data_IF_976783998106
#
_entry.id   IF_976783998106
#
_cell.length_a   1.000
_cell.length_b   1.000
_cell.length_c   1.000
_cell.angle_alpha   90.00
_cell.angle_beta   90.00
_cell.angle_gamma   90.00
#
_symmetry.space_group_name_H-M   'P 1'
#
loop_
_entity.id
_entity.type
_entity.pdbx_description
1 polymer ?
#
# COMPACT_ATOMS: atom_id res chain seq x y z
N UNK A 1 13.64 1.63 13.48
CA UNK A 1 13.87 0.82 12.15
C UNK A 1 14.01 1.95 11.04
N UNK A 2 15.14 1.25 10.65
CA UNK A 2 15.32 2.28 8.92
C UNK A 2 16.14 1.23 8.08
N UNK A 3 15.19 0.32 7.40
CA UNK A 3 15.61 -0.87 6.09
C UNK A 3 16.45 -0.02 4.92
N UNK A 4 17.56 -0.37 4.64
CA UNK A 4 18.45 0.47 3.39
C UNK A 4 18.64 -0.81 2.21
N UNK A 5 18.07 -0.58 1.33
CA UNK A 5 17.91 -1.63 0.08
C UNK A 5 19.25 -0.83 -0.93
N UNK A 6 19.59 -1.35 -2.22
CA UNK A 6 20.48 -0.84 -3.24
C UNK A 6 19.98 0.20 -3.06
N UNK A 7 18.94 1.07 -3.80
CA UNK A 7 18.50 2.20 -3.94
C UNK A 7 17.68 3.58 -2.69
N UNK A 8 16.89 2.32 -2.08
CA UNK A 8 15.89 2.93 -1.05
C UNK A 8 16.41 2.91 -0.09
N UNK A 9 15.54 4.03 0.92
CA UNK A 9 15.86 4.09 2.20
C UNK A 9 14.29 3.73 2.42
N UNK A 10 14.35 2.88 3.58
CA UNK A 10 12.39 2.38 3.60
C UNK A 10 12.44 2.69 5.62
N UNK A 11 11.67 3.17 6.13
CA UNK A 11 11.55 4.28 7.22
C UNK A 11 10.14 3.86 7.48
N UNK A 12 9.64 3.90 9.15
CA UNK A 12 8.54 4.07 9.69
C UNK A 12 8.06 5.59 9.58
N UNK A 13 6.62 5.65 9.45
CA UNK A 13 6.11 7.03 8.75
C UNK A 13 6.38 8.20 10.02
N UNK A 14 6.25 8.94 9.71
CA UNK A 14 6.44 10.15 10.94
C UNK A 14 5.32 11.65 10.32
N UNK A 15 4.79 12.11 11.35
CA UNK A 15 3.70 13.23 10.89
C UNK A 15 4.12 13.78 10.29
N UNK A 16 5.11 14.57 10.22
CA UNK A 16 5.78 14.79 8.77
C UNK A 16 5.95 14.54 7.32
N UNK A 17 5.33 13.88 6.99
CA UNK A 17 5.27 12.92 6.15
C UNK A 17 4.30 13.54 4.78
N UNK A 18 2.93 13.82 6.04
CA UNK A 18 1.98 14.28 5.52
C UNK A 18 1.55 14.54 4.18
N UNK A 19 2.41 15.88 3.62
CA UNK A 19 2.51 16.60 2.70
C UNK A 19 2.99 15.45 1.41
N UNK A 20 4.02 14.62 1.69
CA UNK A 20 4.20 13.80 0.31
C UNK A 20 3.42 12.90 0.20
N UNK A 21 2.68 12.08 1.33
CA UNK A 21 1.63 11.17 1.62
C UNK A 21 0.58 11.89 0.56
N UNK A 22 0.00 13.47 0.64
CA UNK A 22 -0.97 13.95 0.10
C UNK A 22 -0.86 13.95 -1.22
N UNK A 23 0.39 14.22 -1.99
CA UNK A 23 1.05 14.53 -3.11
C UNK A 23 0.62 12.78 -3.76
N UNK A 24 1.12 11.69 -2.77
CA UNK A 24 0.65 10.56 -3.68
C UNK A 24 -0.45 10.63 -4.03
N UNK A 25 -1.47 10.62 -2.85
CA UNK A 25 -2.69 10.35 -2.88
C UNK A 25 -3.85 11.74 -4.25
N UNK A 26 -3.11 12.65 -4.06
CA UNK A 26 -3.81 13.38 -5.17
C UNK A 26 -3.32 12.90 -6.34
N UNK A 27 -1.82 12.27 -6.84
CA UNK A 27 -1.45 11.34 -7.99
C UNK A 27 -2.76 10.39 -7.99
N UNK A 28 -2.40 9.56 -6.86
CA UNK A 28 -3.56 8.03 -7.37
C UNK A 28 -4.53 8.72 -8.04
N UNK A 29 -5.77 9.28 -7.17
CA UNK A 29 -6.63 10.20 -7.39
C UNK A 29 -7.56 10.65 -8.57
N UNK A 30 -6.48 10.92 -9.37
CA UNK A 30 -6.31 11.47 -10.53
C UNK A 30 -5.66 10.25 -11.77
N UNK A 31 -5.17 8.96 -11.15
CA UNK A 31 -4.68 8.20 -12.35
C UNK A 31 -6.01 7.42 -12.80
N UNK A 32 -5.88 6.77 -13.65
CA UNK A 32 -6.62 5.44 -14.84
C UNK A 32 -7.10 4.66 -13.26
N UNK A 33 -6.22 4.40 -12.16
CA UNK A 33 -6.22 3.03 -11.23
C UNK A 33 -7.33 3.21 -10.19
N UNK A 34 -7.54 4.69 -10.52
CA UNK A 34 -8.29 5.48 -8.94
C UNK A 34 -9.46 4.96 -8.58
N UNK A 35 -10.26 4.18 -10.26
CA UNK A 35 -11.42 3.18 -9.94
C UNK A 35 -11.65 2.11 -9.12
N UNK A 36 -10.11 1.78 -8.82
CA UNK A 36 -10.10 0.14 -8.22
C UNK A 36 -10.04 0.23 -6.96
N UNK A 37 -10.04 1.44 -6.39
CA UNK A 37 -9.97 2.15 -4.99
C UNK A 37 -10.92 2.69 -4.41
N UNK A 38 -11.14 3.13 -3.29
CA UNK A 38 -11.95 4.49 -2.80
C UNK A 38 -10.97 5.86 -2.93
N UNK A 39 -11.79 6.61 -2.90
CA UNK A 39 -10.85 8.04 -2.67
C UNK A 39 -10.00 8.65 -1.99
N UNK A 40 -8.89 8.53 -1.93
CA UNK A 40 -8.07 8.91 -0.93
C UNK A 40 -8.54 10.40 -0.68
N UNK A 41 -8.19 10.97 0.85
CA UNK A 41 -8.80 12.01 1.43
C UNK A 41 -7.81 13.09 0.88
N UNK A 42 -7.81 14.64 0.39
CA UNK A 42 -6.70 15.41 0.20
C UNK A 42 -7.00 16.48 0.51
N UNK A 43 -7.57 16.70 2.13
CA UNK A 43 -7.90 17.99 2.73
C UNK A 43 -6.44 17.90 3.74
N UNK A 44 -6.05 18.53 3.67
CA UNK A 44 -4.48 19.27 4.87
C UNK A 44 -5.10 18.86 5.89
N UNK A 45 -5.82 19.06 6.69
CA UNK A 45 -6.00 19.26 8.10
C UNK A 45 -6.56 17.70 8.17
N UNK A 46 -7.18 16.75 7.53
CA UNK A 46 -7.87 15.49 7.39
C UNK A 46 -6.35 14.70 7.17
N UNK A 47 -5.67 15.11 5.89
CA UNK A 47 -4.09 14.28 6.05
C UNK A 47 -3.59 14.24 7.00
N UNK A 48 -3.35 15.61 7.81
CA UNK A 48 -2.31 15.22 8.83
C UNK A 48 -2.70 14.72 9.96
N UNK A 49 -4.27 15.08 10.26
CA UNK A 49 -4.46 13.73 11.28
C UNK A 49 -4.68 12.73 11.36
N UNK A 50 -4.51 12.22 10.03
CA UNK A 50 -4.55 10.91 9.60
C UNK A 50 -3.03 10.21 9.40
N UNK A 51 -2.40 11.03 9.00
CA UNK A 51 -0.73 10.41 9.55
C UNK A 51 -0.22 10.71 10.27
N UNK A 52 -0.95 11.43 11.18
CA UNK A 52 -0.55 11.70 12.89
C UNK A 52 -1.06 10.17 13.25
N UNK A 53 -1.70 9.96 13.06
CA UNK A 53 -2.38 8.65 13.70
C UNK A 53 -1.79 7.54 13.44
N UNK A 54 -0.98 7.39 11.88
CA UNK A 54 -0.43 6.59 11.46
C UNK A 54 1.47 6.06 12.30
N UNK A 55 1.04 7.41 12.34
CA UNK A 55 2.64 7.69 13.20
C UNK A 55 2.82 7.65 14.57
N UNK A 56 1.54 7.78 15.40
CA UNK A 56 1.28 7.26 16.72
C UNK A 56 1.05 5.67 16.68
N UNK A 57 0.65 4.66 15.71
CA UNK A 57 0.47 3.63 15.70
C UNK A 57 1.97 2.77 16.01
N UNK A 58 2.70 3.64 14.97
CA UNK A 58 3.69 2.60 14.60
C UNK A 58 4.61 2.12 15.96
N UNK A 59 4.19 2.02 16.94
CA UNK A 59 5.38 1.86 18.17
C UNK A 59 4.86 0.17 18.35
N UNK A 60 4.24 -0.32 17.96
CA UNK A 60 3.70 -1.98 18.02
C UNK A 60 3.49 -2.55 16.50
N UNK A 61 3.37 -3.90 16.55
CA UNK A 61 3.53 -4.73 15.20
C UNK A 61 1.86 -4.92 14.84
N UNK A 62 0.84 -4.51 15.09
CA UNK A 62 -0.70 -4.59 14.91
C UNK A 62 -0.99 -3.59 13.60
N UNK A 63 -0.25 -2.64 13.68
CA UNK A 63 -0.42 -2.08 12.87
C UNK A 63 1.05 -0.86 12.23
N UNK A 64 1.71 -1.12 11.71
CA UNK A 64 3.27 -0.71 11.07
C UNK A 64 2.46 0.23 9.76
N UNK A 65 3.44 1.21 9.22
CA UNK A 65 2.94 1.71 8.34
C UNK A 65 4.87 3.09 7.76
N UNK A 66 5.03 2.71 6.67
CA UNK A 66 6.41 3.00 6.15
C UNK A 66 6.59 4.03 5.04
N UNK A 67 7.12 4.68 5.24
CA UNK A 67 7.68 5.43 3.89
C UNK A 67 8.77 4.94 3.06
N UNK A 68 8.97 5.25 1.74
CA UNK A 68 10.02 4.38 1.22
C UNK A 68 10.29 5.49 0.40
N UNK A 69 11.47 6.09 0.20
CA UNK A 69 12.51 6.76 0.12
C UNK A 69 13.37 6.46 -0.93
N UNK A 70 13.75 7.32 -1.95
CA UNK A 70 14.57 7.88 -2.90
C UNK A 70 15.55 8.80 -2.65
N UNK A 71 16.20 8.52 -1.74
CA UNK A 71 16.91 10.04 -1.44
C UNK A 71 16.28 10.69 -0.44
N UNK A 72 16.29 11.69 -0.40
CA UNK A 72 15.79 12.26 0.39
C UNK A 72 13.42 12.61 0.09
N UNK A 73 13.39 11.96 -1.21
CA UNK A 73 12.16 12.04 -1.70
C UNK A 73 11.45 11.48 -1.11
N UNK A 74 10.16 10.89 -0.80
CA UNK A 74 9.29 10.03 -0.25
C UNK A 74 7.99 9.54 -1.74
N UNK A 75 8.56 9.00 -2.35
CA UNK A 75 8.33 8.09 -3.15
C UNK A 75 7.22 7.23 -3.54
N UNK A 76 6.56 6.43 -2.13
CA UNK A 76 5.61 5.90 -1.96
C UNK A 76 5.44 5.15 -0.13
N UNK A 77 4.43 4.51 0.09
CA UNK A 77 4.44 4.51 1.42
C UNK A 77 3.56 2.95 1.02
N UNK A 78 3.87 2.08 2.72
CA UNK A 78 3.30 0.82 2.66
C UNK A 78 2.80 0.58 4.10
N UNK A 79 1.48 0.45 4.24
CA UNK A 79 0.91 -0.64 5.85
C UNK A 79 0.87 -1.94 6.00
N UNK A 80 1.15 -2.46 6.88
CA UNK A 80 0.58 -3.64 7.33
C UNK A 80 -0.30 -3.71 8.47
N UNK A 81 -1.33 -4.17 8.33
CA UNK A 81 -2.83 -4.33 9.04
C UNK A 81 -2.96 -5.55 9.51
N UNK A 82 -3.17 -5.59 10.88
CA UNK A 82 -3.25 -6.83 11.58
C UNK A 82 -4.65 -7.07 11.27
N UNK A 83 -5.04 -8.69 11.06
CA UNK A 83 -6.19 -9.38 10.62
C UNK A 83 -5.80 -10.48 11.41
N UNK A 84 -7.35 -11.29 11.35
CA UNK A 84 -7.28 -12.56 12.18
C UNK A 84 -6.35 -13.72 12.21
N UNK A 85 -6.15 -13.63 11.18
CA UNK A 85 -4.91 -14.67 10.46
C UNK A 85 -3.84 -14.33 10.07
N UNK A 86 -2.98 -12.86 10.56
CA UNK A 86 -1.69 -12.37 9.62
C UNK A 86 -1.79 -10.98 9.65
N UNK A 87 -1.57 -10.18 8.43
CA UNK A 87 -1.41 -9.18 8.28
C UNK A 87 -1.93 -8.99 6.73
N UNK A 88 -3.10 -7.87 6.61
CA UNK A 88 -3.33 -7.25 5.81
C UNK A 88 -2.07 -6.14 4.53
N UNK A 89 -1.62 -6.22 3.73
CA UNK A 89 -0.84 -5.11 3.27
C UNK A 89 -1.49 -4.26 1.96
N UNK A 90 -1.53 -2.80 2.33
CA UNK A 90 -2.00 -2.13 1.07
C UNK A 90 -0.04 -0.81 0.99
N UNK A 91 -0.76 -0.53 -0.39
CA UNK A 91 0.31 0.15 -0.86
C UNK A 91 0.23 1.30 -1.84
N UNK A 92 0.91 2.60 -1.64
CA UNK A 92 0.74 3.51 -2.92
C UNK A 92 1.92 4.34 -3.37
N UNK A 93 2.10 4.37 -4.23
CA UNK A 93 3.43 4.93 -5.43
C UNK A 93 3.06 6.25 -6.06
N UNK A 94 3.49 7.24 -6.14
CA UNK A 94 3.34 8.21 -6.85
C UNK A 94 3.96 7.64 -8.31
N UNK A 95 3.12 8.09 -9.44
CA UNK A 95 2.70 7.51 -10.32
C UNK A 95 4.43 7.68 -11.23
N UNK A 96 5.43 9.02 -10.60
CA UNK A 96 6.66 8.83 -11.92
C UNK A 96 7.45 8.19 -11.38
N UNK A 97 7.17 7.38 -10.58
CA UNK A 97 8.21 6.22 -10.07
C UNK A 97 8.11 4.54 -10.27
N UNK A 98 6.84 4.82 -10.68
CA UNK A 98 6.07 3.67 -11.84
C UNK A 98 7.17 3.19 -12.10
N UNK A 99 6.96 1.76 -12.55
CA UNK A 99 7.81 1.06 -13.70
C UNK A 99 9.33 0.78 -13.70
N UNK A 100 9.65 0.91 -12.33
CA UNK A 100 11.44 1.62 -12.29
C UNK A 100 11.49 0.03 -11.27
N UNK A 101 10.92 -0.57 -10.44
CA UNK A 101 11.39 -1.44 -9.74
C UNK A 101 11.02 -1.38 -8.36
N UNK A 102 11.14 -0.24 -7.92
CA UNK A 102 11.12 0.04 -6.56
C UNK A 102 10.14 -0.19 -5.52
N UNK A 103 8.83 -0.88 -5.70
CA UNK A 103 7.73 -1.06 -5.54
C UNK A 103 8.25 -2.87 -5.06
N UNK A 104 8.78 -3.28 -5.69
CA UNK A 104 8.97 -4.74 -5.71
C UNK A 104 10.51 -4.58 -4.67
N UNK A 105 11.32 -3.82 -4.77
CA UNK A 105 12.86 -3.44 -4.18
C UNK A 105 12.23 -3.58 -2.85
N UNK A 106 11.22 -2.71 -2.56
CA UNK A 106 10.84 -1.78 -1.00
C UNK A 106 10.57 -3.06 -0.39
N UNK A 107 9.66 -4.09 -1.25
CA UNK A 107 8.16 -4.63 -0.34
C UNK A 107 9.57 -6.12 -0.17
N UNK A 108 10.55 -6.48 -0.74
CA UNK A 108 11.00 -7.85 -0.78
C UNK A 108 11.61 -7.86 0.72
N UNK A 109 12.51 -6.01 0.95
CA UNK A 109 13.14 -5.85 2.55
C UNK A 109 12.07 -5.42 3.40
N UNK A 110 10.84 -5.30 3.46
CA UNK A 110 9.61 -5.43 4.31
C UNK A 110 8.96 -7.29 4.34
N UNK A 111 8.91 -7.02 3.27
CA UNK A 111 8.55 -9.00 3.82
C UNK A 111 10.03 -9.51 5.03
N UNK A 112 11.05 -9.65 4.03
CA UNK A 112 12.38 -10.22 5.01
C UNK A 112 12.16 -9.59 6.62
N UNK A 113 11.53 -8.35 6.60
CA UNK A 113 11.50 -7.71 8.11
C UNK A 113 9.91 -8.12 8.89
N UNK A 114 9.06 -8.74 7.91
CA UNK A 114 7.85 -9.20 8.58
C UNK A 114 8.75 -10.51 8.84
N UNK A 115 9.11 -11.41 8.30
CA UNK A 115 9.39 -12.25 9.19
C UNK A 115 10.50 -12.64 10.11
N UNK A 116 11.50 -11.62 10.46
CA UNK A 116 12.12 -11.39 11.45
C UNK A 116 11.29 -10.78 12.56
N UNK A 117 10.19 -10.41 12.62
CA UNK A 117 8.89 -10.34 13.79
C UNK A 117 8.33 -11.18 13.85
N UNK A 118 8.49 -12.18 13.45
CA UNK A 118 7.75 -13.51 13.40
C UNK A 118 6.46 -13.66 12.75
N UNK A 119 6.39 -13.14 11.45
CA UNK A 119 4.74 -12.74 11.05
C UNK A 119 4.65 -13.91 10.05
N UNK A 120 3.70 -14.37 10.57
CA UNK A 120 3.60 -15.63 9.41
C UNK A 120 2.85 -15.99 7.96
N UNK A 121 1.57 -14.90 8.13
CA UNK A 121 0.98 -14.91 7.11
C UNK A 121 1.28 -12.96 6.64
N UNK A 122 0.96 -12.95 4.92
CA UNK A 122 0.30 -11.64 4.34
C UNK A 122 -0.49 -12.11 3.91
N UNK A 123 -1.80 -11.02 3.95
CA UNK A 123 -2.75 -10.86 2.59
C UNK A 123 -2.93 -9.80 1.63
N UNK A 124 -3.15 -9.24 0.50
CA UNK A 124 -2.79 -8.32 -0.01
C UNK A 124 -4.54 -8.47 -1.35
N UNK A 125 -5.44 -7.28 -1.20
CA UNK A 125 -6.44 -7.41 -1.78
C UNK A 125 -6.28 -6.20 -2.66
N UNK A 126 -6.71 -6.23 -4.21
CA UNK A 126 -6.86 -5.72 -5.61
C UNK A 126 -7.37 -5.91 -6.43
N UNK A 127 -7.79 -4.95 -7.41
CA UNK A 127 -8.92 -5.53 -8.33
C UNK A 127 -8.10 -6.56 -9.49
N UNK A 128 -8.33 -7.70 -9.87
CA UNK A 128 -7.42 -8.37 -10.75
C UNK A 128 -7.57 -7.57 -12.21
N UNK A 129 -7.87 -6.69 -12.86
CA UNK A 129 -7.49 -5.58 -13.96
C UNK A 129 -6.24 -4.72 -13.92
N UNK A 130 -6.38 -4.90 -12.08
CA UNK A 130 -5.16 -3.62 -12.15
C UNK A 130 -3.92 -4.40 -11.85
N UNK A 131 -3.52 -4.42 -13.20
CA UNK A 131 -2.02 -5.45 -13.75
C UNK A 131 -1.12 -5.05 -13.04
N UNK A 132 -0.68 -3.60 -13.01
CA UNK A 132 0.48 -3.77 -12.31
C UNK A 132 0.74 -3.80 -10.62
N UNK A 133 -0.59 -3.85 -10.19
CA UNK A 133 -0.28 -4.44 -8.44
C UNK A 133 -0.54 -6.43 -8.57
N UNK A 134 -1.41 -6.65 -9.91
CA UNK A 134 -1.59 -7.99 -9.81
C UNK A 134 -0.02 -8.41 -9.97
N UNK A 135 0.57 -7.70 -11.04
CA UNK A 135 2.00 -8.47 -11.41
C UNK A 135 3.18 -8.40 -10.24
N UNK A 136 2.95 -7.21 -8.85
CA UNK A 136 3.85 -6.78 -8.63
C UNK A 136 3.71 -8.15 -7.05
N UNK A 137 2.06 -8.30 -6.88
CA UNK A 137 1.86 -9.34 -5.86
C UNK A 137 2.32 -10.82 -6.60
N UNK A 138 2.28 -10.91 -7.36
CA UNK A 138 2.86 -12.50 -8.04
C UNK A 138 4.86 -12.80 -8.34
N UNK A 139 5.30 -11.19 -8.92
CA UNK A 139 6.41 -11.27 -7.88
C UNK A 139 7.00 -11.37 -7.03
N UNK A 140 6.10 -10.71 -5.90
CA UNK A 140 6.58 -11.10 -4.42
C UNK A 140 6.32 -12.54 -3.93
N UNK A 141 5.93 -13.49 -4.70
CA UNK A 141 5.36 -15.15 -3.97
C UNK A 141 3.98 -15.02 -3.86
N UNK A 142 3.25 -13.97 -3.56
CA UNK A 142 2.40 -13.87 -3.43
C UNK A 142 1.30 -14.78 -4.68
N UNK A 143 0.42 -16.04 -4.10
CA UNK A 143 -0.57 -16.29 -4.92
C UNK A 143 -2.20 -15.59 -4.63
N UNK A 144 -3.14 -16.20 -5.72
CA UNK A 144 -4.04 -15.95 -5.54
C UNK A 144 -5.22 -16.85 -4.87
N UNK A 145 -5.95 -16.49 -3.53
CA UNK A 145 -6.81 -17.73 -2.72
C UNK A 145 -8.05 -17.49 -2.99
N UNK A 146 -8.66 -16.32 -3.49
CA UNK A 146 -10.31 -15.74 -3.56
C UNK A 146 -10.22 -14.73 -4.73
N UNK A 147 -11.73 -14.90 -5.27
CA UNK A 147 -11.99 -13.84 -6.04
C UNK A 147 -12.95 -13.43 -5.91
N UNK A 148 -13.52 -12.02 -5.45
CA UNK A 148 -14.77 -11.26 -4.77
C UNK A 148 -15.35 -10.33 -5.83
N UNK A 149 -17.05 -10.21 -6.36
CA UNK A 149 -17.27 -8.85 -6.82
C UNK A 149 -16.80 -7.32 -5.72
N UNK A 150 -16.42 -6.70 -6.31
CA UNK A 150 -15.91 -5.03 -5.28
C UNK A 150 -16.77 -4.23 -6.27
N UNK A 151 -16.90 -3.46 -5.46
CA UNK A 151 -17.63 -2.32 -6.15
C UNK A 151 -17.44 -0.89 -5.16
N UNK A 152 -17.28 0.13 -5.43
CA UNK A 152 -16.50 1.81 -4.61
C UNK A 152 -17.44 2.91 -5.49
N UNK A 153 -17.84 2.47 -6.36
CA UNK A 153 -18.79 3.78 -7.24
C UNK A 153 -19.57 3.33 -8.08
N UNK A 154 -20.60 4.67 -8.20
CA UNK A 154 -21.97 3.83 -9.09
C UNK A 154 -21.96 4.49 -10.33
N UNK A 155 -22.45 4.62 -11.45
CA UNK A 155 -22.43 4.96 -12.95
C UNK A 155 -23.18 6.62 -12.68
N UNK A 156 -23.56 6.77 -13.87
CA UNK A 156 -24.52 8.41 -13.87
C UNK A 156 -25.87 7.74 -13.62
N UNK A 157 -26.13 6.27 -13.98
CA UNK A 157 -27.81 5.95 -13.91
C UNK A 157 -27.76 5.48 -12.22
N UNK A 158 -26.97 5.27 -11.15
CA UNK A 158 -26.68 5.02 -9.75
C UNK A 158 -26.81 3.75 -9.82
N UNK A 159 -26.25 2.78 -10.71
CA UNK A 159 -25.77 1.35 -10.77
C UNK A 159 -24.05 1.25 -10.46
N UNK A 160 -24.43 0.27 -9.71
CA UNK A 160 -23.04 -0.04 -8.81
C UNK A 160 -21.43 -0.56 -9.61
N UNK A 161 -20.92 0.23 -9.88
CA UNK A 161 -19.43 -0.52 -11.05
C UNK A 161 -18.97 -1.13 -10.18
N UNK A 162 -18.75 -2.64 -10.80
CA UNK A 162 -18.73 -4.06 -10.14
C UNK A 162 -17.23 -4.37 -11.03
N UNK A 163 -16.34 -4.96 -10.46
CA UNK A 163 -15.26 -5.44 -10.99
C UNK A 163 -14.94 -6.71 -9.93
N UNK A 164 -13.78 -7.63 -10.82
CA UNK A 164 -13.26 -8.63 -9.92
C UNK A 164 -12.08 -8.28 -8.80
N UNK A 165 -12.55 -8.12 -7.61
CA UNK A 165 -11.49 -8.38 -6.82
C UNK A 165 -10.88 -9.58 -5.91
N UNK A 166 -9.25 -9.25 -6.06
CA UNK A 166 -8.87 -11.02 -6.06
C UNK A 166 -7.87 -10.96 -4.41
N UNK A 167 -8.16 -11.62 -3.83
CA UNK A 167 -7.19 -11.50 -2.70
C UNK A 167 -5.67 -12.62 -2.22
N UNK A 168 -4.87 -12.20 -2.59
CA UNK A 168 -3.72 -12.96 -2.66
C UNK A 168 -2.99 -13.16 -1.12
N UNK A 169 -2.49 -14.14 -1.51
CA UNK A 169 -1.90 -14.59 0.36
C UNK A 169 0.04 -14.74 -0.21
N UNK A 170 0.86 -14.64 0.72
CA UNK A 170 2.06 -15.05 0.79
C UNK A 170 2.26 -15.51 2.54
N UNK A 171 2.51 -16.72 2.51
CA UNK A 171 3.12 -17.24 3.86
C UNK A 171 4.64 -17.55 4.13
N UNK A 172 5.04 -16.56 5.15
CA UNK A 172 6.24 -16.60 4.75
C UNK A 172 7.49 -17.31 5.83
#
# INVERSE_FOLDING_TARGET
MILKTERLTIRRIVADDWKSIKEIWVDFNTSALSKYDKPHITDDEDVRARILKWAGANSGTEHMFFTICLGDTVIGYSAFNIRENGHEIGYCFHSAYHGKGYAKESHLALIDYMRELGIKRLTAGTALSNTPSVSLLKSLGFELIETEKVSFYKDADGNDIVFDGGVFELIL
#
